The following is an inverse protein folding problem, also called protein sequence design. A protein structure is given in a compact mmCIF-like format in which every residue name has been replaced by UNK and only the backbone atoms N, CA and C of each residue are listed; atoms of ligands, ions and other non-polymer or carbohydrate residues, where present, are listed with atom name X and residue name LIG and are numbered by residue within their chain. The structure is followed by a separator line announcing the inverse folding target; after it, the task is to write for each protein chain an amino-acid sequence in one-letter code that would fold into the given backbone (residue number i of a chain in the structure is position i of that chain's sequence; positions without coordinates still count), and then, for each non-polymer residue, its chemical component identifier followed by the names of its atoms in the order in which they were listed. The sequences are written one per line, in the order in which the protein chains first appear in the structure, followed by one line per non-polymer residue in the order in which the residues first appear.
data_IF_941740374306
#
_entry.id   IF_941740374306
#
_cell.length_a   1.000
_cell.length_b   1.000
_cell.length_c   1.000
_cell.angle_alpha   90.00
_cell.angle_beta   90.00
_cell.angle_gamma   90.00
#
_symmetry.space_group_name_H-M   'P 1'
#
loop_
_entity.id
_entity.type
_entity.pdbx_description
1 polymer ?
#
# COMPACT_ATOMS: atom_id res chain seq x y z
N UNK A 1 -6.90 19.30 3.71
CA UNK A 1 -6.03 18.14 3.08
C UNK A 1 -6.04 17.85 2.54
N UNK A 2 -6.85 18.09 1.74
CA UNK A 2 -7.39 17.39 0.18
C UNK A 2 -6.41 17.71 -0.73
N UNK A 3 -6.11 19.53 -0.95
CA UNK A 3 -4.57 19.42 -1.67
C UNK A 3 -3.19 18.76 -1.58
N UNK A 4 -3.26 18.56 0.07
CA UNK A 4 -2.03 17.80 0.60
C UNK A 4 -1.90 16.13 0.28
N UNK A 5 -3.57 15.53 -0.38
CA UNK A 5 -3.70 14.49 -0.40
C UNK A 5 -3.30 13.81 -2.33
N UNK A 6 -3.89 15.03 -2.73
CA UNK A 6 -3.28 15.28 -4.13
C UNK A 6 -2.23 15.20 -4.24
N UNK A 7 -1.43 16.28 -3.58
CA UNK A 7 0.27 16.56 -3.88
C UNK A 7 0.74 14.98 -3.15
N UNK A 8 0.52 14.53 -2.28
CA UNK A 8 0.83 12.93 -2.07
C UNK A 8 0.92 12.00 -3.33
N UNK A 9 -0.41 11.90 -3.98
CA UNK A 9 -0.48 10.80 -5.28
C UNK A 9 0.28 11.32 -6.08
N UNK A 10 0.46 12.27 -6.39
CA UNK A 10 1.23 12.66 -7.14
C UNK A 10 2.81 12.23 -6.98
N UNK A 11 2.79 12.52 -6.32
CA UNK A 11 4.48 12.39 -5.47
C UNK A 11 4.72 11.17 -5.81
N UNK A 12 4.03 10.21 -5.43
CA UNK A 12 4.61 8.21 -5.32
C UNK A 12 4.23 7.77 -6.89
N UNK A 13 3.49 8.84 -8.12
CA UNK A 13 3.66 8.75 -9.25
C UNK A 13 3.99 8.59 -9.57
N UNK A 14 4.98 10.07 -9.59
CA UNK A 14 6.30 10.49 -9.82
C UNK A 14 7.65 9.57 -9.92
N UNK A 15 7.32 9.11 -8.21
CA UNK A 15 8.76 8.44 -8.22
C UNK A 15 8.88 7.04 -8.45
N UNK A 16 8.14 6.50 -9.73
CA UNK A 16 7.78 5.01 -10.56
C UNK A 16 7.64 4.10 -9.24
N UNK A 17 7.38 4.10 -8.18
CA UNK A 17 7.07 2.97 -6.71
C UNK A 17 6.19 2.17 -7.56
N UNK A 18 5.02 2.41 -8.19
CA UNK A 18 3.76 1.65 -8.58
C UNK A 18 4.53 0.14 -9.57
N UNK A 19 5.42 1.32 -10.43
CA UNK A 19 5.61 0.21 -11.37
C UNK A 19 6.74 -0.95 -10.58
N UNK A 20 7.54 -0.68 -9.80
CA UNK A 20 8.34 -1.51 -9.10
C UNK A 20 7.94 -2.42 -8.21
N UNK A 21 6.84 -2.00 -7.36
CA UNK A 21 5.93 -2.62 -7.00
C UNK A 21 5.23 -3.58 -7.45
N UNK A 22 4.39 -3.15 -8.78
CA UNK A 22 3.91 -4.55 -9.69
C UNK A 22 4.86 -5.53 -10.02
N UNK A 23 5.89 -4.94 -10.46
CA UNK A 23 7.07 -5.89 -10.74
C UNK A 23 7.43 -7.07 -9.84
N UNK A 24 7.42 -6.27 -8.84
CA UNK A 24 7.90 -7.13 -7.71
C UNK A 24 6.84 -8.29 -7.56
N UNK A 25 5.50 -7.74 -7.31
CA UNK A 25 4.26 -8.56 -6.74
C UNK A 25 3.98 -9.32 -7.94
N UNK A 26 4.57 -9.18 -9.08
CA UNK A 26 3.91 -10.31 -10.55
C UNK A 26 5.41 -11.43 -10.42
N UNK A 27 6.26 -10.89 -9.85
CA UNK A 27 7.53 -11.84 -9.57
C UNK A 27 7.02 -13.32 -8.36
N UNK A 28 6.29 -12.41 -7.16
CA UNK A 28 6.39 -12.71 -6.24
C UNK A 28 5.19 -13.72 -5.99
N UNK A 29 4.32 -13.49 -7.19
CA UNK A 29 3.07 -14.29 -7.18
C UNK A 29 2.75 -15.03 -8.35
N UNK A 30 4.00 -15.11 -9.37
CA UNK A 30 4.21 -15.63 -10.31
C UNK A 30 4.09 -17.54 -10.34
N UNK A 31 4.12 -18.39 -9.41
CA UNK A 31 3.37 -19.61 -9.20
C UNK A 31 1.91 -19.85 -9.00
N UNK A 32 1.21 -18.64 -8.81
CA UNK A 32 -0.28 -18.62 -8.73
C UNK A 32 -0.78 -18.73 -10.08
N UNK A 33 -1.71 -19.34 -10.18
CA UNK A 33 -2.87 -19.43 -11.38
C UNK A 33 -3.59 -17.54 -11.76
N UNK A 34 -3.64 -17.14 -12.65
CA UNK A 34 -3.59 -15.44 -12.61
C UNK A 34 -2.76 -14.74 -12.01
N UNK A 35 -1.79 -15.25 -11.80
CA UNK A 35 -0.29 -14.24 -11.13
C UNK A 35 -0.46 -12.56 -11.41
N UNK A 36 -0.30 -12.36 -12.57
CA UNK A 36 -0.49 -11.20 -12.81
C UNK A 36 -1.71 -10.23 -12.78
N UNK A 37 -3.35 -10.69 -12.75
CA UNK A 37 -4.26 -10.22 -12.18
C UNK A 37 -4.61 -10.77 -10.87
N UNK A 38 -4.10 -10.84 -10.52
CA UNK A 38 -3.86 -11.20 -8.77
C UNK A 38 -2.82 -10.06 -8.20
N UNK A 39 -1.87 -9.53 -8.83
CA UNK A 39 -0.76 -8.72 -8.16
C UNK A 39 -0.97 -7.53 -9.07
N UNK A 40 -2.26 -7.33 -10.21
CA UNK A 40 -2.62 -6.18 -10.46
C UNK A 40 -3.48 -5.80 -9.64
N UNK A 41 -4.31 -6.11 -8.63
CA UNK A 41 -5.18 -6.26 -7.56
C UNK A 41 -4.43 -5.92 -6.56
N UNK A 42 -3.80 -6.25 -6.16
CA UNK A 42 -3.12 -5.88 -4.95
C UNK A 42 -2.36 -4.81 -4.96
N UNK A 43 -1.66 -4.43 -6.18
CA UNK A 43 -0.78 -3.32 -6.27
C UNK A 43 -1.92 -1.90 -6.14
N UNK A 44 -3.19 -2.70 -7.43
CA UNK A 44 -4.09 -1.38 -7.29
C UNK A 44 -4.56 -1.15 -5.52
N UNK A 45 -4.72 -2.11 -4.38
CA UNK A 45 -5.17 -1.96 -3.17
C UNK A 45 -4.00 -1.04 -2.59
N UNK A 46 -2.79 -1.37 -2.48
CA UNK A 46 -2.08 -0.44 -1.99
C UNK A 46 -1.84 0.76 -2.59
N UNK A 47 -2.39 0.55 -3.94
CA UNK A 47 -2.36 2.22 -4.71
C UNK A 47 -3.23 2.91 -4.00
N UNK A 48 -4.45 2.14 -3.96
CA UNK A 48 -5.45 2.98 -4.09
C UNK A 48 -5.20 3.78 -2.52
N UNK A 49 -4.70 3.18 -1.56
CA UNK A 49 -4.79 3.61 -0.09
C UNK A 49 -3.67 5.04 -0.07
N UNK A 50 -2.44 5.15 -1.38
CA UNK A 50 -1.73 6.01 -1.22
C UNK A 50 -2.08 7.14 -1.88
N UNK A 51 -3.21 6.51 -2.75
CA UNK A 51 -3.48 8.22 -3.79
C UNK A 51 -5.53 8.92 -3.55
N UNK A 52 -6.14 7.38 -3.04
CA UNK A 52 -7.45 8.01 -2.86
C UNK A 52 -8.11 8.35 -4.26
N UNK A 53 -7.53 8.25 -5.51
CA UNK A 53 -8.15 8.70 -6.61
C UNK A 53 -8.47 7.18 -8.17
N UNK A 54 -9.41 7.23 -8.26
CA UNK A 54 -9.67 5.89 -9.04
C UNK A 54 -9.32 5.96 -10.45
N UNK A 55 -9.54 7.59 -10.93
CA UNK A 55 -8.70 8.05 -12.27
C UNK A 55 -7.38 7.42 -12.27
N UNK A 56 -6.60 7.84 -11.49
CA UNK A 56 -5.33 7.91 -11.37
C UNK A 56 -4.80 6.02 -11.29
N UNK A 57 -5.35 5.58 -10.56
CA UNK A 57 -4.88 4.27 -10.45
C UNK A 57 -5.35 3.39 -11.52
N UNK A 58 -7.00 3.27 -12.32
CA UNK A 58 -6.93 3.01 -13.43
C UNK A 58 -6.61 3.21 -14.78
N UNK A 59 -6.04 4.38 -14.77
CA UNK A 59 -5.01 4.98 -15.98
C UNK A 59 -3.61 4.41 -15.84
N UNK A 60 -3.12 4.44 -15.03
CA UNK A 60 -1.98 4.03 -14.69
C UNK A 60 -1.50 2.49 -14.79
N UNK A 61 -2.45 1.74 -13.91
CA UNK A 61 -2.15 -0.11 -14.40
C UNK A 61 -3.22 -0.05 -15.38
N UNK A 62 -3.93 0.14 -16.42
CA UNK A 62 -4.17 0.33 -17.71
C UNK A 62 -2.83 0.24 -18.60
N UNK A 63 -1.86 1.56 -18.54
CA UNK A 63 -0.67 1.46 -19.07
C UNK A 63 0.20 0.22 -18.81
N UNK A 64 0.44 0.05 -17.41
CA UNK A 64 1.38 -0.86 -16.92
C UNK A 64 0.95 -2.36 -17.14
N UNK A 65 -0.16 -2.61 -16.19
CA UNK A 65 -0.43 -4.32 -16.46
C UNK A 65 -1.38 -4.81 -17.77
N UNK A 66 -1.98 -3.73 -18.60
CA UNK A 66 -2.77 -4.50 -19.38
C UNK A 66 -2.20 -5.25 -20.43
N UNK A 67 -0.57 -3.83 -20.77
CA UNK A 67 0.19 -5.05 -22.21
C UNK A 67 0.89 -5.85 -21.91
N UNK A 68 1.06 -5.97 -20.21
CA UNK A 68 1.95 -7.03 -19.79
C UNK A 68 0.60 -8.54 -19.82
N UNK A 69 -0.66 -8.44 -19.49
CA UNK A 69 -1.77 -9.23 -19.19
C UNK A 69 -1.69 -9.87 -20.70
N UNK A 70 -2.22 -8.68 -21.80
CA UNK A 70 -2.24 -9.26 -22.53
C UNK A 70 -1.53 -10.07 -23.74
N UNK A 71 0.28 -9.77 -23.45
CA UNK A 71 1.40 -10.25 -24.00
C UNK A 71 1.20 -11.88 -23.42
N UNK A 72 0.87 -11.74 -21.56
CA UNK A 72 0.94 -13.10 -21.43
C UNK A 72 -0.36 -13.60 -21.66
N UNK A 73 -1.57 -13.51 -22.92
CA UNK A 73 -2.36 -14.31 -23.08
C UNK A 73 -3.55 -14.26 -22.59
N UNK A 74 -3.80 -13.12 -21.66
CA UNK A 74 -4.81 -13.01 -20.88
C UNK A 74 -5.80 -12.56 -21.79
N UNK A 75 -7.17 -13.14 -21.43
CA UNK A 75 -8.48 -12.32 -22.16
C UNK A 75 -8.41 -10.73 -22.06
N UNK A 76 -8.83 -10.25 -22.77
CA UNK A 76 -8.86 -8.53 -23.03
C UNK A 76 -9.92 -8.33 -21.84
N UNK A 77 -10.91 -9.28 -21.93
CA UNK A 77 -12.41 -8.61 -21.17
C UNK A 77 -12.26 -8.70 -19.48
N UNK A 78 -11.58 -9.74 -19.49
CA UNK A 78 -11.06 -10.23 -17.76
C UNK A 78 -9.79 -8.80 -17.42
N UNK A 79 -9.38 -9.02 -18.39
CA UNK A 79 -7.45 -8.27 -18.04
C UNK A 79 -8.36 -6.31 -17.54
N UNK A 80 -9.21 -6.03 -18.60
CA UNK A 80 -10.09 -4.64 -18.44
C UNK A 80 -11.03 -4.78 -17.02
N UNK A 81 -11.43 -6.07 -16.86
CA UNK A 81 -12.50 -6.18 -15.71
C UNK A 81 -11.26 -6.04 -14.15
N UNK A 82 -10.64 -6.68 -14.77
CA UNK A 82 -9.54 -6.63 -13.25
C UNK A 82 -9.05 -5.09 -12.83
N UNK A 83 -8.62 -4.61 -13.61
CA UNK A 83 -7.88 -2.83 -13.47
C UNK A 83 -9.07 -2.22 -13.26
N UNK A 84 -9.93 -2.18 -13.92
CA UNK A 84 -11.45 -1.68 -13.21
C UNK A 84 -12.18 -1.67 -11.91
N UNK A 85 -11.82 -2.69 -11.64
CA UNK A 85 -12.35 -3.05 -10.37
C UNK A 85 -11.50 -2.78 -9.22
N UNK A 86 -9.88 -3.37 -9.62
CA UNK A 86 -8.76 -2.93 -8.86
C UNK A 86 -9.13 -1.26 -8.73
N UNK A 87 -9.20 -0.04 -9.42
CA UNK A 87 -9.65 1.06 -9.24
C UNK A 87 -9.97 1.63 -8.73
N UNK A 88 -11.58 0.79 -8.87
CA UNK A 88 -13.03 1.17 -7.78
C UNK A 88 -12.11 0.93 -6.04
N UNK A 89 -11.30 0.61 -5.61
CA UNK A 89 -10.75 0.16 -4.46
C UNK A 89 -10.69 1.45 -3.93
N UNK A 90 -9.91 2.48 -4.88
CA UNK A 90 -9.11 3.55 -4.50
C UNK A 90 -10.37 4.38 -3.69
N UNK A 91 -11.85 4.06 -3.77
CA UNK A 91 -12.79 4.81 -3.60
C UNK A 91 -12.90 4.87 -1.81
N UNK A 92 -13.12 3.23 -2.17
CA UNK A 92 -13.45 2.16 -0.66
C UNK A 92 -12.70 1.93 0.35
N UNK A 93 -11.20 1.61 -0.26
CA UNK A 93 -9.96 1.89 0.89
C UNK A 93 -9.15 3.04 1.68
N UNK A 94 -9.74 3.21 2.51
CA UNK A 94 -9.05 4.25 3.07
C UNK A 94 -7.83 4.38 3.28
N UNK A 95 -7.42 5.62 3.07
CA UNK A 95 -7.97 6.80 3.37
C UNK A 95 -8.41 7.26 1.70
N UNK A 96 -9.78 8.08 1.74
CA UNK A 96 -10.45 8.37 0.29
C UNK A 96 -10.64 9.71 0.23
N UNK A 97 -10.16 10.10 -0.86
CA UNK A 97 -10.86 11.85 -0.87
C UNK A 97 -12.14 12.13 -1.15
N UNK A 98 -13.28 10.72 -1.74
CA UNK A 98 -14.30 11.01 -1.54
C UNK A 98 -15.04 11.18 -0.39
N UNK A 99 -14.57 10.25 0.99
CA UNK A 99 -15.20 10.26 1.72
C UNK A 99 -14.52 11.56 2.54
N UNK A 100 -13.49 12.31 2.77
CA UNK A 100 -13.17 13.12 3.18
C UNK A 100 -14.33 14.34 2.86
N UNK A 101 -14.52 14.42 1.57
CA UNK A 101 -15.51 15.55 0.64
C UNK A 101 -16.89 15.05 1.30
N UNK A 102 -17.26 14.16 1.40
CA UNK A 102 -18.84 13.66 1.95
C UNK A 102 -18.46 13.79 3.74
N UNK A 103 -18.01 13.34 4.11
CA UNK A 103 -17.94 13.73 6.17
C UNK A 103 -17.96 15.59 5.89
N UNK A 104 -17.21 16.17 5.15
CA UNK A 104 -17.06 17.66 5.65
C UNK A 104 -18.18 18.15 4.75
N UNK A 105 -18.92 17.68 3.80
CA UNK A 105 -20.77 18.01 3.14
C UNK A 105 -21.86 17.32 4.04
N UNK A 106 -21.56 16.34 4.57
CA UNK A 106 -22.39 15.66 5.46
C UNK A 106 -22.51 16.28 7.44
N UNK A 107 -21.26 16.72 7.45
CA UNK A 107 -21.04 16.95 8.81
C UNK A 107 -20.72 16.29 9.55
N UNK A 108 -20.41 14.69 8.75
CA UNK A 108 -19.83 13.71 9.96
C UNK A 108 -18.62 13.43 10.03
N UNK A 109 -18.14 13.06 11.36
CA UNK A 109 -16.64 12.50 11.56
C UNK A 109 -16.00 11.73 10.67
N UNK A 110 -15.00 12.28 9.72
CA UNK A 110 -14.24 11.43 8.80
C UNK A 110 -13.53 10.51 9.10
N UNK A 111 -13.10 10.27 10.59
CA UNK A 111 -12.46 9.16 11.07
C UNK A 111 -13.69 8.14 11.18
N UNK A 112 -14.93 8.17 11.79
CA UNK A 112 -15.66 7.33 11.80
C UNK A 112 -16.14 6.55 10.21
N UNK A 113 -16.45 7.75 9.39
CA UNK A 113 -16.21 6.90 7.91
C UNK A 113 -15.14 6.25 7.45
N UNK A 114 -14.12 6.62 8.09
CA UNK A 114 -12.85 5.51 7.87
C UNK A 114 -12.55 4.34 8.31
N UNK A 115 -13.30 4.54 9.46
CA UNK A 115 -13.44 2.81 10.41
C UNK A 115 -14.15 2.12 9.95
N UNK A 116 -15.71 3.07 9.67
CA UNK A 116 -16.54 1.90 8.65
C UNK A 116 -16.26 1.44 7.50
N UNK A 117 -15.54 2.18 6.58
CA UNK A 117 -15.00 1.83 5.38
C UNK A 117 -13.98 0.62 5.15
N UNK A 118 -13.08 0.73 6.11
CA UNK A 118 -11.79 -0.32 6.40
C UNK A 118 -12.34 -1.44 5.98
N UNK A 119 -13.05 -2.29 6.72
CA UNK A 119 -13.79 -3.81 6.44
C UNK A 119 -14.13 -3.98 5.36
N UNK A 120 -15.25 -3.09 5.08
CA UNK A 120 -15.75 -3.64 3.21
C UNK A 120 -14.82 -3.47 2.40
N UNK A 121 -13.59 -2.02 2.64
CA UNK A 121 -12.74 -2.10 1.22
C UNK A 121 -11.53 -3.17 1.03
N UNK A 122 -11.48 -3.71 1.91
CA UNK A 122 -10.79 -4.87 2.43
C UNK A 122 -11.66 -6.37 2.04
N UNK A 123 -12.27 -6.70 2.77
CA UNK A 123 -13.62 -7.71 2.08
C UNK A 123 -13.73 -7.58 0.13
N UNK A 124 -13.84 -6.16 -0.23
CA UNK A 124 -13.88 -6.42 -1.25
C UNK A 124 -12.83 -7.05 -2.11
N UNK A 125 -11.53 -6.30 -1.53
CA UNK A 125 -10.49 -6.23 -2.82
C UNK A 125 -10.25 -8.08 -2.23
N UNK A 126 -10.34 -8.68 -0.96
CA UNK A 126 -10.20 -10.18 -0.97
C UNK A 126 -11.10 -11.07 -2.26
N UNK A 127 -12.47 -10.28 -2.24
CA UNK A 127 -13.86 -10.94 -2.91
C UNK A 127 -13.06 -11.06 -4.36
N UNK A 128 -12.28 -9.91 -4.50
CA UNK A 128 -11.66 -9.76 -6.19
C UNK A 128 -10.85 -10.39 -6.54
N UNK A 129 -9.89 -11.04 -5.70
CA UNK A 129 -8.57 -11.76 -5.78
C UNK A 129 -9.26 -13.23 -5.79
N UNK A 130 -9.97 -13.63 -4.77
CA UNK A 130 -10.73 -15.19 -5.09
C UNK A 130 -11.48 -14.88 -6.14
N UNK A 131 -12.28 -13.96 -6.40
CA UNK A 131 -12.85 -14.43 -7.98
C UNK A 131 -12.22 -14.76 -8.69
N UNK A 132 -10.93 -13.90 -9.28
CA UNK A 132 -9.40 -14.34 -10.25
C UNK A 132 -9.40 -15.50 -9.96
N UNK A 133 -8.58 -16.31 -8.70
CA UNK A 133 -7.75 -17.06 -8.56
C UNK A 133 -9.11 -18.29 -8.81
N UNK A 134 -10.09 -17.73 -8.47
CA UNK A 134 -11.55 -19.76 -8.75
C UNK A 134 -11.71 -19.14 -10.27
N UNK A 135 -11.58 -18.14 -11.03
CA UNK A 135 -11.36 -17.76 -12.58
C UNK A 135 -10.37 -18.28 -13.37
N UNK A 136 -9.26 -18.23 -12.84
CA UNK A 136 -7.99 -19.12 -13.27
C UNK A 136 -7.45 -20.28 -13.13
N UNK A 137 -8.47 -21.25 -12.02
CA UNK A 137 -8.37 -22.46 -12.21
C UNK A 137 -9.58 -22.86 -12.69
N UNK A 138 -10.54 -22.31 -12.41
CA UNK A 138 -12.03 -23.49 -13.61
C UNK A 138 -11.25 -22.67 -14.83
N UNK A 139 -10.96 -21.82 -15.26
CA UNK A 139 -10.87 -20.98 -16.94
C UNK A 139 -9.35 -21.07 -17.25
N UNK A 140 -8.16 -21.58 -17.61
CA UNK A 140 -6.53 -21.45 -17.47
C UNK A 140 -6.74 -20.89 -18.95
N UNK A 141 -7.15 -20.86 -19.36
CA UNK A 141 -7.10 -20.45 -21.08
C UNK A 141 -7.44 -18.64 -20.83
N UNK A 142 -7.96 -17.90 -19.74
CA UNK A 142 -8.52 -16.97 -19.60
C UNK A 142 -7.20 -16.26 -19.18
N UNK A 143 -6.54 -16.96 -17.74
CA UNK A 143 -5.53 -16.36 -16.99
C UNK A 143 -4.46 -17.46 -16.96
N UNK A 144 -3.85 -17.24 -18.67
CA UNK A 144 -2.52 -18.60 -18.60
C UNK A 144 -1.73 -18.00 -16.97
N UNK A 145 -0.19 -19.06 -16.73
CA UNK A 145 0.57 -18.75 -16.05
C UNK A 145 1.68 -17.96 -16.44
N UNK A 146 2.26 -17.01 -15.81
CA UNK A 146 3.53 -16.39 -16.70
C UNK A 146 3.95 -17.46 -16.95
N UNK A 147 4.80 -17.31 -18.55
CA UNK A 147 5.83 -18.13 -19.31
C UNK A 147 7.11 -17.38 -18.41
N UNK A 148 7.87 -19.16 -18.60
CA UNK A 148 8.60 -19.37 -17.60
C UNK A 148 9.73 -18.41 -18.20
N UNK A 149 10.31 -17.77 -19.31
CA UNK A 149 11.14 -16.75 -19.58
C UNK A 149 10.91 -15.49 -18.89
N UNK A 150 9.97 -15.23 -18.49
CA UNK A 150 9.68 -13.99 -17.82
C UNK A 150 9.57 -13.95 -16.25
N UNK A 151 9.38 -15.29 -15.86
CA UNK A 151 9.92 -15.83 -14.29
C UNK A 151 10.97 -15.91 -14.16
N UNK A 152 12.33 -15.52 -15.04
CA UNK A 152 13.86 -14.90 -14.56
C UNK A 152 13.94 -13.65 -14.46
N UNK A 153 14.54 -12.99 -13.35
CA UNK A 153 14.76 -12.04 -12.98
C UNK A 153 16.46 -11.83 -13.73
N UNK A 154 17.24 -11.05 -14.01
CA UNK A 154 18.63 -10.69 -13.62
C UNK A 154 18.82 -10.58 -12.57
N UNK A 155 19.50 -11.67 -11.97
CA UNK A 155 19.73 -11.62 -10.38
C UNK A 155 21.43 -11.13 -10.80
N UNK A 156 21.58 -9.97 -9.44
CA UNK A 156 23.09 -9.87 -9.54
C UNK A 156 24.08 -10.62 -8.99
N UNK A 157 25.33 -10.58 -10.01
CA UNK A 157 26.16 -11.95 -9.95
C UNK A 157 26.51 -12.70 -8.85
N UNK A 158 26.43 -12.01 -7.44
CA UNK A 158 26.22 -12.66 -6.46
C UNK A 158 25.49 -13.46 -5.91
N UNK A 159 24.16 -12.48 -5.82
CA UNK A 159 22.47 -13.13 -5.64
C UNK A 159 22.99 -14.81 -6.97
N UNK A 160 23.24 -14.61 -8.32
CA UNK A 160 22.90 -15.95 -9.19
C UNK A 160 23.64 -16.65 -8.53
N UNK A 161 25.35 -16.59 -8.22
CA UNK A 161 26.01 -17.61 -8.21
C UNK A 161 25.32 -18.10 -6.52
N UNK A 162 24.58 -17.58 -5.49
CA UNK A 162 23.99 -18.28 -4.33
C UNK A 162 22.95 -18.53 -4.58
N UNK A 163 22.25 -18.50 -6.12
CA UNK A 163 20.74 -19.41 -6.28
C UNK A 163 21.05 -20.60 -6.73
N UNK A 164 22.51 -20.38 -7.59
CA UNK A 164 23.03 -21.87 -8.20
C UNK A 164 23.04 -22.81 -7.28
N UNK A 165 23.48 -22.68 -6.25
CA UNK A 165 23.97 -23.54 -5.14
C UNK A 165 23.02 -23.82 -4.25
N UNK A 166 22.47 -22.94 -3.73
CA UNK A 166 21.37 -23.24 -2.56
C UNK A 166 20.24 -23.83 -3.17
N UNK A 167 19.74 -23.56 -4.30
CA UNK A 167 18.18 -23.22 -4.47
C UNK A 167 17.83 -21.84 -4.42
N UNK A 168 16.28 -21.98 -4.12
CA UNK A 168 15.38 -21.03 -4.59
C UNK A 168 15.14 -19.85 -3.42
N UNK A 169 15.60 -20.47 -2.09
CA UNK A 169 15.56 -19.73 -0.52
C UNK A 169 16.69 -18.23 -0.78
N UNK A 170 17.08 -17.47 -1.17
CA UNK A 170 17.66 -16.47 -1.43
C UNK A 170 17.86 -15.66 0.21
N UNK A 171 17.24 -15.44 0.95
CA UNK A 171 17.39 -15.16 2.70
C UNK A 171 17.98 -15.89 2.94
N UNK A 172 17.64 -17.56 3.09
CA UNK A 172 18.91 -18.52 3.69
C UNK A 172 20.09 -18.11 2.96
N UNK A 173 20.29 -18.23 1.65
CA UNK A 173 21.12 -18.42 0.82
C UNK A 173 22.00 -17.40 1.40
N UNK A 174 21.46 -15.43 1.70
CA UNK A 174 22.99 -14.53 1.42
C UNK A 174 22.56 -14.73 3.19
N UNK A 175 22.33 -15.38 3.87
CA UNK A 175 22.39 -15.42 5.55
C UNK A 175 24.24 -16.83 5.54
N UNK A 176 23.61 -17.63 5.19
CA UNK A 176 24.80 -18.68 4.70
C UNK A 176 26.05 -18.01 3.88
N UNK A 177 25.69 -17.33 3.31
CA UNK A 177 26.65 -16.42 2.29
C UNK A 177 27.46 -15.37 2.97
N UNK A 178 26.80 -14.94 4.15
CA UNK A 178 27.36 -14.17 5.26
C UNK A 178 28.45 -14.64 6.43
N UNK A 179 27.98 -15.87 6.39
CA UNK A 179 28.51 -16.92 7.53
C UNK A 179 30.08 -17.62 6.89
N UNK A 180 30.35 -17.61 5.70
CA UNK A 180 31.43 -17.75 5.02
C UNK A 180 31.14 -18.91 4.28
N UNK A 181 30.07 -19.67 3.86
CA UNK A 181 29.87 -21.40 4.03
C UNK A 181 29.36 -21.80 2.48
N UNK A 182 29.52 -20.46 1.38
CA UNK A 182 29.39 -20.28 -0.06
C UNK A 182 30.78 -20.45 -0.26
N UNK A 183 31.13 -21.52 -0.83
CA UNK A 183 32.82 -20.86 -1.69
C UNK A 183 32.56 -20.38 -3.28
N UNK A 184 32.96 -19.19 -3.23
CA UNK A 184 33.47 -18.38 -4.04
C UNK A 184 32.93 -17.02 -4.70
N UNK A 185 31.86 -16.92 -3.17
CA UNK A 185 30.87 -15.22 -2.82
C UNK A 185 31.97 -15.01 -1.65
N UNK A 186 32.36 -13.60 -1.85
CA UNK A 186 32.97 -12.99 -0.81
C UNK A 186 31.85 -12.62 0.75
N UNK A 187 32.72 -12.72 1.68
CA UNK A 187 31.40 -13.33 2.44
C UNK A 187 30.81 -11.33 2.69
N UNK A 188 32.10 -10.35 2.56
CA UNK A 188 31.71 -8.77 2.47
C UNK A 188 30.64 -8.08 1.51
N UNK A 189 30.90 -9.48 0.17
CA UNK A 189 29.87 -8.80 -1.05
C UNK A 189 28.48 -9.69 -0.78
N UNK A 190 28.26 -10.80 0.01
CA UNK A 190 27.04 -11.35 0.36
C UNK A 190 26.41 -9.91 1.99
N UNK A 191 27.14 -9.59 2.95
CA UNK A 191 26.73 -8.56 3.39
C UNK A 191 26.30 -7.44 3.24
N UNK A 192 27.25 -7.11 2.20
CA UNK A 192 26.38 -5.33 1.75
C UNK A 192 25.53 -5.37 0.86
N UNK A 193 25.26 -6.80 0.07
CA UNK A 193 23.93 -7.14 -0.67
C UNK A 193 22.67 -7.23 0.39
N UNK A 194 23.32 -8.18 1.14
CA UNK A 194 22.40 -8.43 2.64
C UNK A 194 21.70 -6.97 3.19
N UNK A 195 22.54 -5.85 3.57
CA UNK A 195 22.51 -4.78 4.27
C UNK A 195 21.70 -3.97 3.05
N UNK A 196 22.11 -3.84 2.00
CA UNK A 196 21.29 -3.22 0.67
C UNK A 196 19.55 -3.60 0.72
N UNK A 197 19.30 -4.86 0.91
CA UNK A 197 18.11 -5.45 0.72
C UNK A 197 17.50 -5.41 2.19
N UNK A 198 17.73 -5.42 3.09
CA UNK A 198 17.01 -4.97 4.28
C UNK A 198 17.04 -3.52 4.55
N UNK A 199 18.03 -2.55 3.89
CA UNK A 199 17.74 -0.97 4.12
C UNK A 199 16.74 -0.49 4.26
N UNK A 200 16.03 -1.25 3.09
CA UNK A 200 14.19 -0.18 2.96
C UNK A 200 13.36 -0.66 4.30
N UNK A 201 13.86 -1.53 4.35
CA UNK A 201 12.75 -2.12 5.30
C UNK A 201 12.93 -1.88 7.07
N UNK A 202 14.20 -1.93 7.40
CA UNK A 202 15.16 -0.76 8.33
C UNK A 202 14.81 0.62 8.34
N UNK A 203 14.67 0.95 7.21
CA UNK A 203 14.63 2.82 7.20
C UNK A 203 13.10 2.83 7.33
N UNK A 204 11.88 1.97 7.17
CA UNK A 204 10.67 1.74 7.14
C UNK A 204 10.59 1.96 8.53
N UNK A 205 11.23 0.65 9.30
CA UNK A 205 11.11 0.75 10.88
C UNK A 205 11.36 2.00 11.78
N UNK A 206 12.25 2.53 11.20
CA UNK A 206 13.23 3.73 11.77
C UNK A 206 12.09 5.03 12.06
N UNK A 207 11.54 4.85 10.46
CA UNK A 207 10.46 6.12 10.27
C UNK A 207 9.30 5.88 11.01
N UNK A 208 8.69 5.00 10.85
CA UNK A 208 7.89 3.94 11.97
C UNK A 208 7.67 4.52 13.33
N UNK A 209 9.13 4.02 14.01
CA UNK A 209 9.38 4.01 15.69
C UNK A 209 9.65 5.67 15.42
N UNK A 210 10.53 6.53 14.95
CA UNK A 210 10.10 8.34 14.97
C UNK A 210 8.79 8.74 15.18
N UNK A 211 8.15 8.32 14.07
CA UNK A 211 6.69 8.62 13.76
C UNK A 211 6.08 8.49 15.10
N UNK A 212 5.82 7.22 15.82
CA UNK A 212 5.77 6.56 17.23
C UNK A 212 5.97 7.46 18.59
N UNK A 213 7.34 7.59 18.16
CA UNK A 213 7.99 8.26 19.78
C UNK A 213 7.47 9.71 19.58
N UNK A 214 7.43 10.32 18.16
CA UNK A 214 7.04 11.75 18.27
C UNK A 214 5.18 12.10 19.03
N UNK A 215 4.21 10.85 18.01
CA UNK A 215 3.14 10.76 18.79
C UNK A 215 2.98 10.47 19.95
N UNK A 216 3.47 9.63 20.66
CA UNK A 216 3.61 9.61 22.03
C UNK A 216 4.31 10.18 23.34
N UNK A 217 4.85 11.51 22.59
CA UNK A 217 5.53 12.23 23.60
C UNK A 217 4.33 13.11 24.18
N UNK A 218 4.35 13.04 25.59
CA UNK A 218 3.61 13.68 26.36
C UNK A 218 3.56 15.38 26.18
N UNK A 219 1.96 15.60 25.63
CA UNK A 219 2.35 16.99 25.53
C UNK A 219 2.73 17.51 26.71
N UNK A 220 3.25 18.32 26.85
CA UNK A 220 3.29 19.12 28.29
C UNK A 220 2.00 20.50 27.86
N UNK A 221 1.32 19.66 28.82
CA UNK A 221 0.38 20.42 29.14
C UNK A 221 0.66 21.91 29.80
N UNK A 222 0.31 23.33 29.10
CA UNK A 222 1.13 24.58 28.83
C UNK A 222 -0.20 24.77 30.49
N UNK A 223 0.62 24.96 31.29
CA UNK A 223 -0.10 25.41 32.35
C UNK A 223 -1.36 26.64 32.39
N UNK A 224 -2.41 26.18 32.44
CA UNK A 224 -3.36 26.68 31.54
C UNK A 224 -4.33 27.79 33.24
N UNK A 225 -3.33 27.36 34.02
CA UNK A 225 -4.08 28.14 35.34
C UNK A 225 -4.03 29.75 35.35
N UNK A 226 -3.80 30.12 34.53
CA UNK A 226 -3.77 31.65 33.90
C UNK A 226 -5.25 32.52 32.98
N UNK A 227 -5.39 30.99 31.75
CA UNK A 227 -6.13 31.27 31.44
C UNK A 227 -7.65 31.57 31.82
N UNK A 228 -8.56 32.38 31.54
CA UNK A 228 -9.89 33.08 32.09
C UNK A 228 -10.57 32.24 30.70
N UNK A 229 -11.76 31.45 31.33
CA UNK A 229 -12.82 30.68 30.13
C UNK A 229 -13.42 31.85 29.25
N UNK A 230 -13.01 31.69 28.04
CA UNK A 230 -13.88 32.84 27.00
C UNK A 230 -15.14 32.62 27.08
N UNK A 231 -16.51 32.74 27.93
CA UNK A 231 -17.15 32.53 28.27
C UNK A 231 -18.00 32.54 29.82
N UNK A 232 -16.71 32.72 30.97
CA UNK A 232 -17.52 32.95 31.84
C UNK A 232 -18.40 33.72 32.13
N UNK A 233 -17.92 35.07 31.38
CA UNK A 233 -18.53 36.65 31.73
C UNK A 233 -19.78 36.34 31.28
N UNK A 234 -20.74 35.46 30.67
CA UNK A 234 -21.79 34.82 30.14
C UNK A 234 -22.57 34.42 31.20
N UNK A 235 -22.28 33.42 32.11
CA UNK A 235 -22.89 32.98 33.01
C UNK A 235 -22.91 33.69 34.37
N UNK A 236 -21.67 34.63 34.47
CA UNK A 236 -21.88 35.72 35.81
C UNK A 236 -22.86 36.66 35.26
N UNK A 237 -23.06 37.20 33.97
CA UNK A 237 -24.01 38.12 33.43
C UNK A 237 -25.24 37.46 33.85
N UNK A 238 -25.53 36.50 33.55
CA UNK A 238 -26.71 35.63 33.55
C UNK A 238 -27.00 35.24 35.18
N UNK A 239 -26.63 35.72 35.84
CA UNK A 239 -26.48 35.71 37.59
C UNK A 239 -26.90 36.58 38.13
N UNK A 240 -26.17 37.64 37.43
CA UNK A 240 -26.50 38.93 37.98
C UNK A 240 -27.61 39.43 37.41
N UNK A 241 -27.98 39.22 35.75
CA UNK A 241 -29.45 39.41 35.53
C UNK A 241 -30.54 38.64 35.79
N UNK A 242 -30.17 37.27 36.18
CA UNK A 242 -31.29 36.77 36.64
C UNK A 242 -31.64 36.31 38.57
N UNK A 243 -31.07 37.85 38.95
CA UNK A 243 -31.38 37.73 40.66
C UNK A 243 -32.11 39.02 40.77
N UNK A 244 -33.50 38.41 40.63
CA UNK A 244 -34.35 39.06 41.53
C UNK A 244 -36.06 39.01 40.55
N UNK A 245 -36.39 37.31 40.90
CA UNK A 245 -37.54 36.63 40.95
C UNK A 245 -37.64 35.58 42.15
N UNK A 246 -38.06 36.37 43.06
CA UNK A 246 -39.18 35.82 44.61
C UNK A 246 -40.16 34.77 44.02
#
# INVERSE_FOLDING_TARGET
SIPLFVFMGYLVERANLIAKLFRSLELALARLPGSLAVATLVTCAIFATATGIVGAVVTLMGLLALPAMLKSGYDVRLSAGVITAGGCLGILIPPSVMLIVYGATAGVSVVQLYAGAFFPGIMLATLYILYVIIVAKLKPHLAPPLPMSERHVDLPPVTQAINDKLGDKVFTGLLRGISGSVAGVAPAAAARQGLIAILPALALVAVLAFTWSLATRPIEVEDTTGLVEMGGETKELAKILGGNST
#
